data_IF_120380339714
#
_entry.id   IF_120380339714
#
_cell.length_a   1.000
_cell.length_b   1.000
_cell.length_c   1.000
_cell.angle_alpha   90.00
_cell.angle_beta   90.00
_cell.angle_gamma   90.00
#
_symmetry.space_group_name_H-M   'P 1'
#
loop_
_entity.id
_entity.type
_entity.pdbx_description
1 polymer ?
#
# COMPACT_ATOMS: atom_id res chain seq x y z
N UNK A 1 33.59 34.90 -62.69
CA UNK A 1 33.14 33.04 -62.33
C UNK A 1 33.12 33.00 -61.05
N UNK A 2 31.45 32.55 -61.04
CA UNK A 2 30.79 32.59 -59.92
C UNK A 2 31.27 31.26 -59.05
N UNK A 3 31.99 31.32 -58.13
CA UNK A 3 32.64 29.98 -57.36
C UNK A 3 31.38 29.42 -56.78
N UNK A 4 30.19 28.18 -57.51
CA UNK A 4 29.48 27.17 -56.98
C UNK A 4 29.86 26.62 -56.13
N UNK A 5 30.03 27.15 -54.74
CA UNK A 5 30.33 26.28 -53.14
C UNK A 5 29.11 24.83 -53.26
N UNK A 6 29.55 23.84 -53.78
CA UNK A 6 28.43 22.78 -53.61
C UNK A 6 28.26 22.58 -51.79
N UNK A 7 26.59 22.87 -51.98
CA UNK A 7 25.53 23.05 -50.87
C UNK A 7 25.52 21.30 -50.36
N UNK A 8 26.32 20.85 -49.87
CA UNK A 8 26.52 19.72 -48.89
C UNK A 8 24.87 19.42 -48.10
N UNK A 9 24.73 18.53 -47.77
CA UNK A 9 23.51 18.00 -47.44
C UNK A 9 23.80 16.22 -46.73
N UNK A 10 24.19 16.57 -45.59
CA UNK A 10 24.46 14.84 -44.71
C UNK A 10 23.36 13.87 -44.66
N UNK A 11 23.46 12.96 -45.44
CA UNK A 11 22.35 11.70 -45.63
C UNK A 11 21.89 11.70 -43.88
N UNK A 12 22.99 11.48 -42.73
CA UNK A 12 23.02 11.54 -41.59
C UNK A 12 21.95 12.01 -40.88
N UNK A 13 21.90 13.73 -41.09
CA UNK A 13 20.83 14.36 -40.74
C UNK A 13 19.40 14.06 -40.72
N UNK A 14 19.30 13.73 -42.26
CA UNK A 14 17.57 13.23 -42.34
C UNK A 14 17.53 11.72 -41.54
N UNK A 15 18.34 11.50 -41.88
CA UNK A 15 18.35 9.72 -40.73
C UNK A 15 17.67 9.53 -39.31
N UNK A 16 19.01 10.62 -38.97
CA UNK A 16 18.62 10.83 -37.41
C UNK A 16 17.77 11.60 -37.06
N UNK A 17 16.89 12.62 -37.98
CA UNK A 17 15.78 13.21 -37.61
C UNK A 17 14.40 12.23 -37.69
N UNK A 18 14.77 11.35 -38.40
CA UNK A 18 13.44 10.09 -38.87
C UNK A 18 13.32 8.83 -38.08
N UNK A 19 14.63 8.70 -37.18
CA UNK A 19 14.88 7.52 -36.59
C UNK A 19 14.36 8.16 -34.99
N UNK A 20 14.61 9.87 -34.64
CA UNK A 20 13.71 10.24 -33.27
C UNK A 20 13.21 10.65 -33.35
N UNK A 21 12.34 10.53 -34.72
CA UNK A 21 10.38 11.09 -34.51
C UNK A 21 9.72 9.69 -34.56
N UNK A 22 10.26 8.78 -34.99
CA UNK A 22 9.79 7.28 -34.78
C UNK A 22 10.22 6.57 -32.90
N UNK A 23 11.38 6.80 -32.61
CA UNK A 23 11.61 6.37 -31.30
C UNK A 23 10.64 6.86 -30.54
N UNK A 24 10.28 8.23 -30.19
CA UNK A 24 9.70 8.65 -28.98
C UNK A 24 8.13 8.42 -29.25
N UNK A 25 7.39 7.93 -30.54
CA UNK A 25 5.87 7.71 -30.40
C UNK A 25 6.15 6.18 -30.07
N UNK A 26 7.22 5.51 -30.30
CA UNK A 26 7.23 4.00 -30.37
C UNK A 26 7.06 3.79 -29.09
N UNK A 27 7.74 4.20 -28.06
CA UNK A 27 8.16 4.23 -27.21
C UNK A 27 6.38 4.49 -26.16
N UNK A 28 5.91 6.03 -26.38
CA UNK A 28 4.82 6.03 -25.93
C UNK A 28 3.71 5.06 -26.35
N UNK A 29 3.65 5.30 -27.88
CA UNK A 29 2.54 4.22 -28.00
C UNK A 29 2.51 2.20 -27.13
N UNK A 30 3.73 2.00 -27.04
CA UNK A 30 3.97 0.77 -26.18
C UNK A 30 3.92 0.93 -24.74
N UNK A 31 3.82 1.74 -24.01
CA UNK A 31 3.46 2.21 -23.06
C UNK A 31 2.33 1.91 -22.12
N UNK A 32 1.66 2.93 -23.14
CA UNK A 32 0.13 3.56 -23.32
C UNK A 32 -0.39 1.73 -23.75
N UNK A 33 0.13 1.31 -24.58
CA UNK A 33 -0.76 -0.16 -25.30
C UNK A 33 -0.40 -0.73 -24.09
N UNK A 34 0.59 -1.64 -23.28
CA UNK A 34 0.82 -1.60 -21.90
C UNK A 34 -0.03 -1.34 -20.61
N UNK A 35 -0.07 -0.19 -20.89
CA UNK A 35 -1.05 0.52 -19.50
C UNK A 35 -2.34 0.02 -19.59
N UNK A 36 -3.03 -0.21 -20.78
CA UNK A 36 -4.44 -0.40 -21.51
C UNK A 36 -4.60 -2.13 -21.19
N UNK A 37 -3.62 -2.53 -21.14
CA UNK A 37 -3.54 -4.05 -20.84
C UNK A 37 -3.64 -4.69 -22.30
N UNK A 38 -3.33 -4.13 -23.52
CA UNK A 38 -2.68 -4.50 -25.05
C UNK A 38 -2.26 -5.58 -25.37
N UNK A 39 -0.78 -5.48 -24.67
CA UNK A 39 0.13 -5.76 -24.69
C UNK A 39 0.49 -6.71 -23.22
N UNK A 40 1.79 -8.07 -23.20
CA UNK A 40 1.81 -8.06 -21.72
C UNK A 40 3.21 -7.95 -21.56
N UNK A 41 4.21 -7.82 -20.47
CA UNK A 41 5.38 -7.30 -19.96
C UNK A 41 5.99 -8.04 -20.75
N UNK A 42 6.06 -9.73 -21.07
CA UNK A 42 7.17 -10.05 -22.03
C UNK A 42 7.22 -9.37 -23.41
N UNK A 43 6.00 -8.81 -24.32
CA UNK A 43 6.04 -8.16 -25.64
C UNK A 43 6.17 -6.65 -25.42
N UNK A 44 6.23 -6.33 -24.37
CA UNK A 44 6.33 -4.61 -24.33
C UNK A 44 8.07 -4.44 -24.04
N UNK A 45 9.10 -5.23 -23.32
CA UNK A 45 10.46 -5.57 -23.79
C UNK A 45 11.16 -5.57 -25.05
N UNK A 46 11.14 -6.29 -25.99
CA UNK A 46 11.55 -6.00 -27.57
C UNK A 46 10.67 -4.69 -27.79
N UNK A 47 9.99 -3.89 -28.03
CA UNK A 47 9.04 -2.93 -28.25
C UNK A 47 10.09 -1.98 -27.93
N UNK A 48 10.29 -1.74 -26.82
CA UNK A 48 11.01 -0.89 -25.88
C UNK A 48 12.69 -1.00 -26.41
N UNK A 49 13.27 -1.77 -26.47
CA UNK A 49 14.88 -2.22 -26.81
C UNK A 49 15.20 -1.21 -28.23
N UNK A 50 13.57 -2.06 -29.35
CA UNK A 50 13.79 -1.10 -30.41
C UNK A 50 13.44 0.39 -30.32
N UNK A 51 12.48 1.09 -29.55
CA UNK A 51 12.03 2.67 -29.71
C UNK A 51 13.58 3.13 -28.69
N UNK A 52 14.49 2.55 -27.84
CA UNK A 52 15.46 2.67 -27.46
C UNK A 52 16.52 2.97 -28.30
N UNK A 53 16.88 1.63 -29.25
CA UNK A 53 17.68 1.81 -30.01
C UNK A 53 17.72 2.76 -31.41
N UNK A 54 16.43 3.01 -31.69
CA UNK A 54 16.14 4.02 -32.55
C UNK A 54 16.73 5.48 -32.17
N UNK A 55 16.12 5.73 -30.68
CA UNK A 55 16.49 6.79 -30.00
C UNK A 55 18.08 7.21 -29.77
N UNK A 56 19.18 6.06 -29.34
CA UNK A 56 20.31 6.21 -29.96
C UNK A 56 20.80 6.09 -30.79
N UNK A 57 20.56 5.45 -32.03
CA UNK A 57 20.71 5.83 -33.36
C UNK A 57 20.57 7.12 -34.15
N UNK A 58 19.30 8.26 -33.49
CA UNK A 58 18.87 9.45 -33.55
C UNK A 58 19.89 10.01 -32.91
N UNK A 59 20.02 9.79 -31.68
CA UNK A 59 21.31 11.04 -30.99
C UNK A 59 22.80 10.83 -31.23
N UNK A 60 22.87 9.56 -31.44
CA UNK A 60 24.30 9.30 -31.92
C UNK A 60 24.57 10.38 -33.58
N UNK A 61 23.51 9.56 -34.72
CA UNK A 61 23.81 10.09 -35.58
C UNK A 61 23.51 11.59 -35.55
N UNK A 62 22.82 12.00 -35.58
CA UNK A 62 22.46 13.80 -34.76
C UNK A 62 23.75 14.26 -34.49
N UNK A 63 24.31 13.94 -32.88
CA UNK A 63 25.65 14.61 -32.98
C UNK A 63 26.82 14.61 -34.06
N UNK A 64 26.77 13.21 -35.06
CA UNK A 64 28.06 13.33 -35.57
C UNK A 64 27.49 14.18 -36.77
N UNK A 65 26.41 14.57 -37.26
CA UNK A 65 25.59 15.20 -38.05
C UNK A 65 26.01 16.99 -37.62
N UNK A 66 26.28 16.98 -36.02
CA UNK A 66 26.35 18.40 -35.65
C UNK A 66 27.71 18.49 -35.90
N UNK A 67 28.64 17.75 -35.99
CA UNK A 67 30.52 17.98 -36.28
C UNK A 67 30.65 17.95 -36.95
N UNK A 68 30.15 17.16 -37.96
CA UNK A 68 30.31 17.05 -39.78
C UNK A 68 30.05 18.58 -40.10
N UNK A 69 28.86 19.00 -39.86
CA UNK A 69 28.32 20.48 -40.87
C UNK A 69 29.13 21.59 -39.69
N UNK A 70 29.73 21.59 -38.44
CA UNK A 70 30.78 22.33 -37.62
C UNK A 70 31.91 22.51 -38.62
N UNK A 71 32.79 21.55 -39.03
CA UNK A 71 33.96 21.55 -39.43
C UNK A 71 34.00 21.66 -40.82
N UNK A 72 32.78 21.41 -41.70
CA UNK A 72 32.79 21.04 -43.11
C UNK A 72 31.83 22.03 -43.80
N UNK A 73 31.13 22.29 -43.37
CA UNK A 73 29.92 23.98 -43.36
C UNK A 73 28.77 22.89 -44.23
N UNK A 74 27.51 23.21 -43.90
CA UNK A 74 26.29 22.65 -45.12
C UNK A 74 25.43 23.37 -44.29
N UNK A 75 24.18 22.81 -44.94
CA UNK A 75 22.78 22.57 -44.95
C UNK A 75 22.12 21.58 -44.25
N UNK A 76 21.14 21.43 -42.93
CA UNK A 76 20.83 20.19 -42.59
C UNK A 76 20.73 20.39 -40.81
N UNK A 77 21.27 21.82 -40.26
CA UNK A 77 21.37 21.90 -38.50
C UNK A 77 20.27 21.90 -38.01
N UNK A 78 19.35 22.14 -38.78
CA UNK A 78 17.80 21.96 -37.88
C UNK A 78 16.94 20.01 -37.44
N UNK A 79 17.53 19.66 -38.69
CA UNK A 79 17.40 17.95 -38.62
C UNK A 79 18.06 17.44 -37.88
N UNK A 80 19.66 17.87 -37.94
CA UNK A 80 20.58 17.32 -36.82
C UNK A 80 20.10 17.77 -35.59
N UNK A 81 19.60 19.17 -34.93
CA UNK A 81 19.46 19.27 -33.56
C UNK A 81 18.08 18.89 -33.21
N UNK A 82 17.50 18.61 -34.66
CA UNK A 82 16.01 17.86 -34.26
C UNK A 82 16.18 16.10 -33.83
N UNK A 83 16.93 15.89 -34.36
CA UNK A 83 17.06 14.40 -34.07
C UNK A 83 17.92 14.02 -32.39
N UNK A 84 19.01 14.97 -32.54
CA UNK A 84 19.32 15.01 -31.34
C UNK A 84 18.05 14.84 -29.77
N UNK A 85 17.71 16.03 -30.12
CA UNK A 85 16.20 16.69 -28.93
C UNK A 85 15.16 15.29 -28.79
N UNK A 86 15.03 14.52 -29.73
CA UNK A 86 14.06 13.27 -30.01
C UNK A 86 14.86 12.29 -29.26
N UNK A 87 16.09 11.90 -29.94
CA UNK A 87 17.07 10.77 -30.01
C UNK A 87 16.99 11.06 -27.98
N UNK A 88 17.32 12.46 -27.27
CA UNK A 88 17.16 12.44 -26.18
C UNK A 88 16.00 12.36 -25.49
N UNK A 89 14.78 13.10 -25.93
CA UNK A 89 13.86 12.49 -24.96
C UNK A 89 13.54 10.82 -24.91
N UNK A 90 13.60 10.51 -25.80
CA UNK A 90 13.93 8.75 -25.80
C UNK A 90 14.32 8.18 -25.20
N UNK A 91 15.84 8.81 -24.80
CA UNK A 91 16.74 7.80 -23.95
C UNK A 91 16.26 8.76 -22.32
N UNK A 92 15.44 9.16 -22.04
CA UNK A 92 15.47 10.18 -20.48
C UNK A 92 14.96 8.72 -19.85
N UNK A 93 13.94 7.82 -20.55
CA UNK A 93 13.38 6.89 -19.18
C UNK A 93 14.73 5.61 -19.10
N UNK A 94 15.39 5.34 -20.00
CA UNK A 94 16.31 4.80 -20.46
C UNK A 94 17.63 5.03 -19.42
N UNK A 95 18.07 6.30 -19.08
CA UNK A 95 19.23 7.25 -18.60
C UNK A 95 18.65 6.69 -16.73
N UNK A 96 16.99 7.09 -16.98
CA UNK A 96 16.93 6.74 -15.34
C UNK A 96 16.54 5.30 -15.08
N UNK A 97 16.54 4.77 -15.64
CA UNK A 97 16.40 3.23 -15.31
C UNK A 97 18.14 2.50 -15.19
N UNK A 98 18.86 2.95 -15.99
CA UNK A 98 20.71 3.20 -15.95
C UNK A 98 21.25 3.64 -14.56
N UNK A 99 20.31 4.91 -14.34
CA UNK A 99 20.85 5.45 -12.92
C UNK A 99 20.30 4.77 -11.98
N UNK A 100 18.76 3.88 -11.96
CA UNK A 100 18.96 3.49 -10.62
C UNK A 100 19.63 2.24 -10.67
N UNK A 101 19.91 1.31 -11.78
CA UNK A 101 20.59 0.38 -11.57
C UNK A 101 22.44 0.37 -11.24
N UNK A 102 22.38 1.51 -11.13
CA UNK A 102 23.68 1.50 -10.44
C UNK A 102 23.97 2.48 -8.92
N UNK A 103 22.48 2.91 -8.70
CA UNK A 103 22.33 3.68 -7.16
C UNK A 103 21.95 2.39 -6.23
N UNK A 104 20.58 2.11 -6.85
CA UNK A 104 20.04 1.08 -5.75
C UNK A 104 20.54 -0.28 -5.92
N UNK A 105 19.77 -1.17 -4.25
CA UNK A 105 20.45 -2.73 -4.47
C UNK A 105 19.56 -3.17 -5.91
N UNK A 106 19.97 -4.53 -6.15
CA UNK A 106 19.15 -5.68 -7.11
C UNK A 106 18.35 -6.39 -6.24
N UNK A 107 17.34 -5.50 -6.08
CA UNK A 107 16.55 -6.41 -4.98
C UNK A 107 14.93 -6.11 -5.74
N UNK A 108 14.14 -7.08 -5.73
CA UNK A 108 12.63 -6.85 -6.39
C UNK A 108 11.60 -7.16 -5.27
N UNK A 109 11.65 -7.27 -4.37
CA UNK A 109 11.11 -7.90 -3.28
C UNK A 109 11.19 -7.36 -1.58
N UNK A 110 10.55 -6.16 -1.57
CA UNK A 110 10.96 -5.41 0.16
C UNK A 110 9.99 -5.67 0.85
N UNK A 111 10.42 -6.05 2.04
CA UNK A 111 9.24 -6.46 3.79
C UNK A 111 10.00 -5.92 4.57
N UNK A 112 8.75 -5.38 5.50
CA UNK A 112 8.89 -4.49 6.52
C UNK A 112 9.31 -5.30 7.69
N UNK A 113 8.47 -6.63 7.78
CA UNK A 113 8.72 -8.00 8.26
C UNK A 113 9.95 -8.54 7.36
N UNK A 114 11.10 -8.81 7.69
CA UNK A 114 11.91 -9.65 6.36
C UNK A 114 12.27 -11.03 6.81
N UNK A 115 11.81 -11.26 8.25
CA UNK A 115 11.74 -12.86 8.39
C UNK A 115 10.37 -13.50 8.23
N UNK A 116 9.44 -12.73 8.04
CA UNK A 116 8.08 -13.67 7.56
C UNK A 116 7.22 -12.45 7.06
N UNK A 117 7.86 -12.25 6.14
CA UNK A 117 6.72 -11.23 5.00
C UNK A 117 5.33 -11.39 5.04
N UNK A 118 4.65 -10.50 4.65
CA UNK A 118 3.67 -10.40 4.64
C UNK A 118 3.09 -11.62 2.94
N UNK A 119 2.11 -12.23 3.21
CA UNK A 119 1.31 -13.42 1.92
C UNK A 119 1.05 -12.72 0.85
N UNK A 120 1.46 -12.87 -0.54
CA UNK A 120 1.16 -12.35 -1.68
C UNK A 120 0.00 -13.49 -2.16
N UNK A 121 -0.91 -13.26 -2.57
CA UNK A 121 -1.85 -13.79 -3.61
C UNK A 121 -1.17 -13.71 -4.77
N UNK A 122 -1.47 -15.15 -6.06
CA UNK A 122 -1.53 -15.12 -7.34
C UNK A 122 0.00 -14.18 -7.57
N UNK A 123 1.12 -14.56 -6.63
CA UNK A 123 2.38 -14.12 -6.66
C UNK A 123 3.47 -15.25 -6.92
N UNK A 124 4.16 -15.58 -8.43
CA UNK A 124 4.92 -16.86 -8.60
C UNK A 124 5.99 -16.70 -8.28
N UNK A 125 6.84 -15.94 -7.87
CA UNK A 125 8.13 -15.70 -7.51
C UNK A 125 8.43 -16.54 -6.27
N UNK A 126 9.83 -17.00 -6.71
CA UNK A 126 10.25 -17.51 -5.09
C UNK A 126 10.38 -16.64 -4.29
N UNK A 127 10.33 -16.74 -2.68
CA UNK A 127 10.40 -16.00 -1.37
C UNK A 127 11.86 -15.44 -1.59
N UNK A 128 12.22 -14.44 -1.06
CA UNK A 128 13.78 -13.95 -1.42
C UNK A 128 14.37 -14.65 -0.47
N UNK A 129 16.04 -14.93 -1.14
CA UNK A 129 16.86 -15.70 -0.28
C UNK A 129 17.76 -15.26 0.67
N UNK A 130 18.22 -15.79 1.71
CA UNK A 130 18.87 -15.41 2.57
C UNK A 130 20.58 -14.02 2.24
N UNK A 131 20.42 -14.23 1.13
CA UNK A 131 21.54 -13.13 0.42
C UNK A 131 20.48 -11.66 0.46
N UNK A 132 19.55 -11.89 -0.31
CA UNK A 132 18.48 -10.78 -0.60
C UNK A 132 17.78 -10.26 0.90
N UNK A 133 17.30 -10.97 1.57
CA UNK A 133 17.24 -10.50 3.22
C UNK A 133 18.53 -9.82 3.73
N UNK A 134 19.71 -10.41 3.76
CA UNK A 134 20.85 -9.47 4.01
C UNK A 134 21.06 -8.56 3.15
N UNK A 135 20.61 -8.18 2.29
CA UNK A 135 21.32 -6.94 1.05
C UNK A 135 20.36 -5.79 1.46
N UNK A 136 18.99 -6.46 1.66
CA UNK A 136 17.62 -5.41 2.10
C UNK A 136 17.93 -5.12 3.30
N UNK A 137 18.42 -5.48 4.27
CA UNK A 137 18.79 -4.97 5.93
C UNK A 137 20.08 -4.07 5.88
N UNK A 138 20.93 -4.48 4.73
CA UNK A 138 21.73 -3.60 4.78
C UNK A 138 21.33 -1.81 4.25
N UNK A 139 20.88 -2.32 2.90
CA UNK A 139 20.55 -0.74 2.29
C UNK A 139 19.17 -0.40 2.55
N UNK A 140 17.92 -1.00 3.42
CA UNK A 140 16.96 -0.43 4.09
C UNK A 140 16.59 -0.67 5.20
N UNK A 141 17.63 -0.15 6.35
CA UNK A 141 17.08 -0.57 7.99
C UNK A 141 16.01 0.16 8.50
N UNK A 142 15.76 1.68 7.37
CA UNK A 142 14.74 2.56 7.77
C UNK A 142 13.07 1.41 7.34
N UNK A 143 13.16 0.18 6.91
CA UNK A 143 11.66 -0.02 7.01
C UNK A 143 11.27 -0.91 7.69
N UNK A 144 10.84 -0.47 8.66
CA UNK A 144 10.25 -1.39 9.74
C UNK A 144 9.21 -2.01 10.08
N UNK A 145 8.15 -2.93 10.67
CA UNK A 145 7.01 -2.98 11.22
C UNK A 145 6.85 -2.02 11.83
N UNK A 146 5.65 -1.34 11.77
CA UNK A 146 4.69 -0.10 12.97
C UNK A 146 3.66 -0.69 13.54
N UNK A 147 4.11 -0.38 14.87
CA UNK A 147 2.97 -0.13 15.85
C UNK A 147 2.17 0.70 16.20
N UNK A 148 0.63 0.29 16.13
CA UNK A 148 -0.28 2.04 16.14
C UNK A 148 -1.22 1.67 17.40
N UNK A 149 -1.52 2.76 17.97
CA UNK A 149 -2.82 2.54 19.44
C UNK A 149 -3.79 2.81 18.81
N UNK A 150 -4.27 2.07 17.96
CA UNK A 150 -5.51 2.12 16.86
C UNK A 150 -6.26 0.73 17.18
N UNK A 151 -7.55 0.60 17.34
CA UNK A 151 -7.99 -1.17 17.12
C UNK A 151 -7.69 -1.61 15.45
N UNK A 152 -7.58 -3.15 15.25
CA UNK A 152 -7.19 -3.40 13.93
C UNK A 152 -7.98 -3.03 12.94
N UNK A 153 -9.20 -2.94 12.75
CA UNK A 153 -10.20 -2.55 12.05
C UNK A 153 -10.65 -1.59 11.96
N UNK A 154 -9.89 -0.65 12.67
CA UNK A 154 -9.61 1.53 12.56
C UNK A 154 -8.43 1.04 11.45
N UNK A 155 -7.59 0.79 11.88
CA UNK A 155 -6.14 0.79 11.21
C UNK A 155 -6.24 -0.14 9.53
N UNK A 156 -7.10 -1.03 9.42
CA UNK A 156 -7.65 -1.89 8.13
C UNK A 156 -8.00 -0.61 7.52
N UNK A 157 -9.12 0.18 8.18
CA UNK A 157 -10.18 1.06 7.20
C UNK A 157 -9.06 2.26 6.67
N UNK A 158 -8.54 2.53 7.16
CA UNK A 158 -6.81 3.93 7.24
C UNK A 158 -6.62 3.09 6.23
N UNK A 159 -5.84 1.98 5.58
CA UNK A 159 -5.03 1.35 5.01
C UNK A 159 -5.79 0.99 3.64
N UNK A 160 -6.74 0.32 3.64
CA UNK A 160 -8.03 0.84 2.51
C UNK A 160 -7.79 2.14 1.81
N UNK A 161 -8.20 2.85 2.92
CA UNK A 161 -8.44 4.45 2.64
C UNK A 161 -7.02 4.64 1.22
N UNK A 162 -6.10 5.05 2.04
CA UNK A 162 -5.18 5.03 1.49
C UNK A 162 -4.51 4.38 -0.22
N UNK A 163 -4.67 2.96 -0.02
CA UNK A 163 -5.40 2.49 -1.18
C UNK A 163 -5.67 3.09 -2.42
N UNK A 164 -7.12 2.97 -1.93
CA UNK A 164 -8.36 3.89 -2.47
C UNK A 164 -7.75 5.45 -3.13
N UNK A 165 -7.32 6.29 -1.84
CA UNK A 165 -6.86 7.48 -2.62
C UNK A 165 -6.01 7.53 -3.86
N UNK A 166 -4.71 6.65 -3.53
CA UNK A 166 -3.65 6.13 -4.61
C UNK A 166 -4.15 5.72 -6.00
N UNK A 167 -5.54 5.25 -6.27
CA UNK A 167 -5.89 5.24 -7.19
C UNK A 167 -5.42 3.41 -7.52
N UNK A 168 -4.88 2.60 -6.46
CA UNK A 168 -4.09 1.14 -6.46
C UNK A 168 -5.21 0.21 -6.53
N UNK A 169 -5.88 -0.54 -7.01
CA UNK A 169 -6.83 -1.53 -7.19
C UNK A 169 -6.46 -2.88 -6.28
N UNK A 170 -7.48 -3.11 -5.25
CA UNK A 170 -7.19 -3.74 -4.64
C UNK A 170 -7.83 -5.24 -4.76
N UNK A 171 -6.80 -6.29 -4.97
CA UNK A 171 -6.91 -7.22 -5.58
C UNK A 171 -7.07 -8.74 -4.82
N UNK A 172 -6.77 -8.28 -3.57
CA UNK A 172 -7.62 -9.56 -2.45
C UNK A 172 -7.41 -8.85 -1.06
N UNK A 173 -8.78 -9.16 -0.52
CA UNK A 173 -8.97 -8.66 1.16
C UNK A 173 -9.46 -9.74 1.93
N UNK A 174 -8.91 -10.05 3.27
CA UNK A 174 -9.52 -10.35 4.07
C UNK A 174 -9.82 -9.27 5.53
N UNK A 175 -11.13 -9.09 5.65
CA UNK A 175 -11.23 -8.19 6.50
C UNK A 175 -11.19 -8.79 7.91
N UNK A 176 -10.70 -7.44 8.75
CA UNK A 176 -10.97 -8.07 10.27
C UNK A 176 -11.98 -8.81 11.09
N UNK A 177 -12.66 -9.66 10.49
CA UNK A 177 -13.74 -10.49 11.26
C UNK A 177 -13.83 -10.67 12.46
N UNK A 178 -12.78 -11.27 13.55
CA UNK A 178 -12.21 -11.97 14.75
C UNK A 178 -11.00 -10.61 15.50
N UNK A 179 -11.27 -10.06 16.63
CA UNK A 179 -10.06 -9.56 17.16
C UNK A 179 -8.89 -10.00 17.44
N UNK A 180 -8.88 -11.54 17.57
CA UNK A 180 -7.50 -12.07 16.89
C UNK A 180 -7.41 -12.65 16.27
N UNK A 181 -7.39 -11.89 14.48
CA UNK A 181 -6.96 -12.88 13.50
C UNK A 181 -6.69 -11.63 12.44
N UNK A 182 -5.32 -11.58 11.97
CA UNK A 182 -5.23 -10.96 10.99
C UNK A 182 -5.44 -10.44 9.56
N UNK A 183 -5.61 -9.45 9.48
CA UNK A 183 -6.57 -9.10 8.46
C UNK A 183 -5.28 -8.22 7.40
N UNK A 184 -5.60 -9.03 6.38
CA UNK A 184 -4.71 -8.72 5.22
C UNK A 184 -5.48 -7.56 3.83
N UNK A 185 -4.97 -6.66 3.46
CA UNK A 185 -5.21 -6.48 2.29
C UNK A 185 -3.72 -6.53 1.26
N UNK A 186 -4.00 -7.16 -0.32
CA UNK A 186 -3.39 -6.77 -1.60
C UNK A 186 -3.84 -5.78 -2.37
N UNK A 187 -2.96 -5.04 -3.19
CA UNK A 187 -3.70 -3.66 -3.98
C UNK A 187 -2.44 -4.46 -5.40
N UNK A 188 -2.68 -3.73 -6.56
CA UNK A 188 -2.07 -3.77 -7.37
C UNK A 188 -1.35 -2.52 -8.20
N UNK A 189 -0.23 -2.07 -8.04
CA UNK A 189 0.35 -1.02 -8.60
C UNK A 189 0.89 -1.04 -9.65
N UNK A 190 0.89 0.00 -10.27
CA UNK A 190 1.50 0.37 -11.79
C UNK A 190 2.70 1.65 -12.02
N UNK A 191 3.83 0.85 -12.36
CA UNK A 191 5.11 1.40 -12.41
C UNK A 191 4.15 3.66 -13.35
N UNK A 192 5.17 4.39 -13.24
CA UNK A 192 4.30 5.54 -13.86
C UNK A 192 4.77 5.45 -15.28
N UNK A 193 5.71 5.49 -16.05
CA UNK A 193 6.98 5.39 -16.99
C UNK A 193 5.90 4.02 -18.55
N UNK A 194 6.31 2.90 -18.11
CA UNK A 194 5.87 1.84 -18.42
C UNK A 194 4.63 0.95 -18.31
N UNK A 195 3.95 1.14 -16.91
CA UNK A 195 2.78 0.80 -16.66
C UNK A 195 3.16 -0.57 -16.02
N UNK A 196 4.72 -1.34 -15.11
CA UNK A 196 4.57 -2.73 -15.08
C UNK A 196 4.11 -3.19 -13.62
N UNK A 197 3.51 -3.91 -13.43
CA UNK A 197 2.63 -4.47 -12.82
C UNK A 197 3.46 -4.97 -11.29
N UNK A 198 3.41 -4.08 -10.14
CA UNK A 198 3.60 -4.86 -8.76
C UNK A 198 2.41 -5.11 -7.77
N UNK A 199 2.80 -5.69 -6.99
CA UNK A 199 1.66 -6.15 -5.52
C UNK A 199 2.15 -5.22 -4.42
N UNK A 200 1.20 -4.93 -3.78
CA UNK A 200 1.31 -4.22 -2.51
C UNK A 200 0.86 -4.96 -1.17
N UNK A 201 1.26 -5.79 -0.56
CA UNK A 201 0.83 -6.96 0.54
C UNK A 201 0.62 -6.11 1.78
N UNK A 202 0.08 -5.80 2.26
CA UNK A 202 -0.37 -5.17 4.10
C UNK A 202 -0.82 -6.05 4.57
N UNK A 203 -0.75 -6.49 6.01
CA UNK A 203 -0.71 -7.03 6.73
C UNK A 203 -0.98 -6.27 8.12
N UNK A 204 -2.02 -6.60 8.83
CA UNK A 204 -2.44 -5.69 9.93
C UNK A 204 -2.69 -7.00 11.16
N UNK A 205 -1.95 -6.80 12.12
CA UNK A 205 -1.77 -8.00 13.46
C UNK A 205 -2.39 -7.39 14.47
N UNK A 206 -3.48 -8.01 15.49
CA UNK A 206 -3.72 -7.54 16.53
C UNK A 206 -2.49 -7.44 17.46
N UNK A 207 -2.58 -6.41 18.56
CA UNK A 207 -0.72 -6.07 19.28
C UNK A 207 -2.11 -5.88 20.70
N UNK A 208 -1.45 -6.48 21.78
CA UNK A 208 -1.84 -5.59 23.30
C UNK A 208 -2.34 -4.33 23.42
N UNK A 209 -1.42 -3.74 22.72
CA UNK A 209 -2.21 -1.91 22.83
C UNK A 209 -2.55 -1.34 21.30
N UNK A 210 -3.09 -2.10 21.24
CA UNK A 210 -3.57 -1.60 19.19
C UNK A 210 -3.46 -2.76 17.78
N UNK A 211 -2.58 -2.26 17.52
CA UNK A 211 -2.38 -3.08 15.79
C UNK A 211 -0.98 -2.94 15.27
N UNK A 212 -0.19 -4.12 14.80
CA UNK A 212 0.56 -3.53 13.99
C UNK A 212 1.00 -4.10 12.79
N UNK A 213 1.35 -3.07 11.99
CA UNK A 213 1.83 -2.93 10.97
C UNK A 213 2.59 -3.85 9.82
N UNK A 214 2.33 -4.63 8.78
CA UNK A 214 3.64 -5.34 8.07
C UNK A 214 3.10 -4.88 6.81
N UNK A 215 4.25 -4.18 5.77
CA UNK A 215 4.09 -3.98 4.50
C UNK A 215 4.87 -4.77 3.68
N UNK A 216 4.18 -5.35 2.66
CA UNK A 216 5.67 -5.82 1.44
C UNK A 216 4.89 -5.58 0.12
N UNK A 217 6.19 -5.06 -0.40
CA UNK A 217 5.80 -4.20 -1.85
C UNK A 217 6.89 -5.35 -2.87
N UNK A 218 6.61 -6.04 -4.05
CA UNK A 218 7.10 -6.92 -4.83
C UNK A 218 6.70 -6.72 -6.14
N UNK A 219 7.44 -6.69 -7.10
CA UNK A 219 7.62 -6.64 -8.60
C UNK A 219 7.30 -8.09 -9.06
N UNK A 220 6.48 -7.79 -10.14
CA UNK A 220 6.23 -9.42 -10.85
C UNK A 220 7.44 -9.69 -11.63
N UNK A 221 7.87 -8.57 -12.43
CA UNK A 221 8.71 -8.60 -13.40
C UNK A 221 10.12 -7.96 -12.89
N UNK A 222 10.94 -8.63 -13.33
CA UNK A 222 12.41 -8.25 -13.13
C UNK A 222 13.02 -8.55 -11.93
N UNK A 223 14.43 -8.76 -11.81
CA UNK A 223 15.11 -9.14 -10.65
C UNK A 223 15.24 -7.59 -9.75
N UNK A 224 15.45 -6.35 -10.66
CA UNK A 224 15.72 -5.60 -9.86
C UNK A 224 14.20 -4.00 -10.10
N UNK A 225 14.08 -3.68 -8.58
CA UNK A 225 12.83 -2.89 -8.97
C UNK A 225 13.34 -1.22 -8.77
N UNK A 226 14.83 -1.17 -9.34
CA UNK A 226 14.80 0.44 -9.04
C UNK A 226 14.79 1.38 -7.54
N UNK A 227 14.49 0.54 -6.71
CA UNK A 227 14.13 0.87 -5.46
C UNK A 227 12.64 1.69 -5.48
N UNK A 228 11.24 1.51 -6.32
CA UNK A 228 10.55 1.33 -6.64
C UNK A 228 9.36 1.09 -5.09
N UNK A 229 9.95 -0.20 -4.86
CA UNK A 229 9.46 -0.79 -3.89
C UNK A 229 9.67 -0.19 -2.33
N UNK A 230 10.89 0.01 -2.11
CA UNK A 230 11.44 1.11 -0.99
C UNK A 230 10.63 2.31 -0.56
N UNK A 231 10.56 2.93 -1.62
CA UNK A 231 9.87 4.10 -1.84
C UNK A 231 8.20 4.05 -1.90
N UNK A 232 7.76 3.05 -1.96
CA UNK A 232 6.22 2.86 -2.15
C UNK A 232 5.72 2.55 -0.94
N UNK A 233 6.42 1.84 -0.12
CA UNK A 233 6.60 1.09 1.69
C UNK A 233 6.50 2.45 1.58
N UNK A 234 7.84 3.40 1.96
CA UNK A 234 7.34 5.19 2.23
C UNK A 234 6.37 5.80 2.52
N UNK A 235 6.45 5.83 1.23
CA UNK A 235 4.77 6.90 0.80
C UNK A 235 3.73 6.22 1.21
N UNK A 236 3.13 5.10 1.58
CA UNK A 236 2.44 4.05 2.05
C UNK A 236 2.09 4.29 3.50
N UNK A 237 3.40 4.20 4.19
CA UNK A 237 3.25 4.63 5.54
C UNK A 237 2.93 6.16 5.89
N UNK A 238 3.94 6.98 5.12
CA UNK A 238 3.79 8.45 5.42
C UNK A 238 2.24 8.82 5.32
N UNK A 239 1.33 8.61 3.93
CA UNK A 239 0.09 8.14 3.53
C UNK A 239 -0.83 8.19 4.81
N UNK A 240 -0.65 6.50 5.13
CA UNK A 240 -1.27 6.51 6.51
C UNK A 240 -1.34 6.86 8.06
N UNK A 241 -0.42 7.78 7.86
CA UNK A 241 -0.34 8.46 8.86
C UNK A 241 -1.18 9.90 8.79
N UNK A 242 -0.88 10.62 7.67
CA UNK A 242 -2.05 11.08 7.61
C UNK A 242 -3.33 11.28 7.43
N UNK A 243 -3.65 9.87 6.50
CA UNK A 243 -5.12 9.44 7.30
C UNK A 243 -5.61 9.26 8.54
N UNK A 244 -4.90 8.43 9.05
CA UNK A 244 -4.77 8.30 10.65
C UNK A 244 -4.82 9.35 11.68
N UNK A 245 -3.95 10.60 11.70
CA UNK A 245 -4.07 12.09 12.27
C UNK A 245 -5.11 12.65 11.63
N UNK A 246 -6.12 12.39 10.51
CA UNK A 246 -7.06 13.29 9.65
C UNK A 246 -8.32 12.64 10.93
N UNK A 247 -8.18 11.49 10.77
CA UNK A 247 -9.28 10.54 11.27
C UNK A 247 -9.70 10.47 12.88
N UNK A 248 -8.05 10.87 13.58
CA UNK A 248 -8.60 10.80 15.08
C UNK A 248 -7.51 12.48 15.72
N UNK A 249 -7.82 12.91 14.56
CA UNK A 249 -7.18 14.77 14.93
C UNK A 249 -5.52 14.82 15.27
N UNK A 250 -5.06 15.39 15.22
CA UNK A 250 -3.52 16.17 15.44
C UNK A 250 -4.61 16.49 16.84
N UNK A 251 -3.54 15.43 18.36
CA UNK A 251 -3.87 15.95 19.70
C UNK A 251 -3.16 17.24 19.22
N UNK A 252 -4.16 18.12 19.58
CA UNK A 252 -4.08 19.57 20.11
C UNK A 252 -2.61 19.36 20.85
N UNK A 253 -1.79 20.13 21.21
CA UNK A 253 -1.05 20.17 22.30
C UNK A 253 -1.35 20.48 23.39
N UNK A 254 -2.16 19.66 24.35
CA UNK A 254 -2.22 19.73 25.37
C UNK A 254 -1.29 20.70 26.54
N UNK A 255 -1.23 22.03 26.27
CA UNK A 255 -0.83 22.73 26.56
C UNK A 255 -0.33 22.22 28.10
N UNK A 256 0.72 22.51 28.75
CA UNK A 256 1.06 21.43 30.34
C UNK A 256 0.05 22.56 31.43
N UNK A 257 -0.48 23.97 30.73
CA UNK A 257 -1.30 24.59 31.38
C UNK A 257 -2.85 24.08 32.02
N UNK A 258 -3.03 23.25 31.64
CA UNK A 258 -4.50 22.29 31.72
C UNK A 258 -3.77 21.43 33.16
N UNK A 259 -4.83 22.32 34.29
CA UNK A 259 -4.30 21.39 35.28
C UNK A 259 -4.69 20.31 35.47
N UNK A 260 -4.21 18.90 35.80
CA UNK A 260 -4.95 17.74 35.99
C UNK A 260 -5.75 17.79 36.84
N UNK A 261 -7.26 17.75 37.15
CA UNK A 261 -7.95 17.44 38.10
C UNK A 261 -7.21 17.36 39.21
N UNK A 262 -7.44 17.70 40.30
CA UNK A 262 -7.10 17.19 41.60
C UNK A 262 -7.23 15.69 42.01
N UNK A 263 -6.34 15.39 42.44
CA UNK A 263 -6.83 13.95 42.91
C UNK A 263 -7.52 13.71 43.86
N UNK A 264 -8.77 12.53 43.71
CA UNK A 264 -10.09 12.58 44.40
C UNK A 264 -9.39 12.23 45.52
N UNK A 265 -9.71 13.00 46.70
CA UNK A 265 -9.43 12.75 47.89
C UNK A 265 -9.13 11.33 48.51
N UNK A 266 -7.98 10.85 48.81
CA UNK A 266 -7.72 9.68 49.38
C UNK A 266 -8.89 9.23 50.05
N UNK A 267 -9.60 8.22 49.74
CA UNK A 267 -10.28 7.24 50.71
C UNK A 267 -9.68 6.99 51.77
N UNK A 268 -10.23 6.79 52.71
CA UNK A 268 -9.16 6.25 54.03
C UNK A 268 -8.91 4.61 54.00
N UNK A 269 -8.07 4.10 53.97
CA UNK A 269 -7.70 3.47 54.04
C UNK A 269 -8.23 2.23 55.08
N UNK A 270 -8.58 0.76 54.60
CA UNK A 270 -9.62 0.40 55.82
C UNK A 270 -8.94 -0.48 56.56
N UNK A 271 -7.81 -0.04 56.83
CA UNK A 271 -6.72 -0.36 58.19
C UNK A 271 -7.20 0.69 59.11
N UNK A 272 -7.74 1.79 58.92
CA UNK A 272 -7.87 2.83 60.15
C UNK A 272 -9.09 2.56 61.07
N UNK A 273 -9.82 1.44 60.54
CA UNK A 273 -11.06 2.17 61.21
C UNK A 273 -11.37 1.11 62.65
N UNK A 274 -10.85 1.44 63.82
CA UNK A 274 -11.31 0.46 64.64
C UNK A 274 -12.17 -0.82 64.58
N UNK A 275 -11.66 -1.75 65.09
CA UNK A 275 -12.85 -3.33 64.41
C UNK A 275 -13.93 -3.48 65.30
N UNK A 276 -13.92 -2.70 66.00
CA UNK A 276 -15.47 -2.67 67.33
C UNK A 276 -16.68 -2.10 66.61
N UNK A 277 -16.53 -1.43 65.88
CA UNK A 277 -18.23 -0.70 65.35
C UNK A 277 -18.59 -1.72 63.92
N UNK A 278 -18.22 -3.28 63.35
CA UNK A 278 -18.77 -3.90 62.63
C UNK A 278 -19.74 -5.06 62.95
N UNK A 279 -20.66 -4.52 64.21
CA UNK A 279 -21.87 -5.67 64.57
C UNK A 279 -22.91 -4.58 65.10
N UNK A 280 -23.38 -4.17 63.65
CA UNK A 280 -25.08 -3.96 63.68
C UNK A 280 -25.34 -5.39 63.71
N UNK A 281 -26.32 -5.46 63.44
CA UNK A 281 -27.24 -6.82 62.98
C UNK A 281 -27.86 -6.38 61.44
N UNK A 282 -27.72 -7.06 60.62
CA UNK A 282 -27.72 -6.86 58.83
C UNK A 282 -29.26 -6.01 58.94
N UNK A 283 -29.75 -4.69 58.17
CA UNK A 283 -30.88 -4.35 57.99
C UNK A 283 -31.61 -5.63 57.41
N UNK A 284 -33.21 -5.91 57.39
CA UNK A 284 -33.85 -6.91 57.24
C UNK A 284 -33.95 -6.61 55.40
N UNK A 285 -34.37 -7.91 54.49
CA UNK A 285 -34.19 -7.64 53.19
C UNK A 285 -35.38 -6.48 52.88
N UNK A 286 -34.92 -5.44 52.22
CA UNK A 286 -35.92 -4.72 51.47
C UNK A 286 -36.02 -5.27 50.39
N UNK A 287 -37.95 -5.85 50.20
CA UNK A 287 -38.23 -6.27 49.40
C UNK A 287 -38.02 -5.54 48.08
N UNK A 288 -37.29 -6.21 46.64
CA UNK A 288 -37.53 -5.31 45.43
C UNK A 288 -38.79 -4.90 44.76
N UNK A 289 -39.41 -3.57 45.14
CA UNK A 289 -40.19 -2.87 44.25
C UNK A 289 -40.32 -3.53 42.81
N UNK A 290 -41.52 -4.61 42.53
CA UNK A 290 -42.31 -5.25 41.31
C UNK A 290 -42.68 -4.22 40.34
N UNK A 291 -42.43 -3.81 39.71
CA UNK A 291 -42.79 -2.21 38.54
C UNK A 291 -43.88 -2.99 37.96
N UNK A 292 -44.96 -1.95 38.64
CA UNK A 292 -46.41 -1.86 37.72
C UNK A 292 -47.73 -2.50 38.79
N UNK A 293 -47.61 -2.28 39.98
CA UNK A 293 -48.95 -2.11 40.29
C UNK A 293 -50.15 -0.95 40.37
N UNK A 294 -50.65 -0.45 39.85
CA UNK A 294 -51.54 0.12 39.48
C UNK A 294 -52.58 -0.53 40.20
N UNK A 295 -53.25 -0.15 41.63
CA UNK A 295 -53.99 -0.82 42.43
C UNK A 295 -55.31 -1.11 41.58
N UNK A 296 -55.62 -2.63 41.50
CA UNK A 296 -57.10 -3.22 41.47
C UNK A 296 -58.17 -3.64 41.84
N UNK A 297 -58.66 -3.28 42.46
CA UNK A 297 -59.69 -3.77 43.66
C UNK A 297 -60.46 -4.67 42.18
N UNK A 298 -60.43 -6.13 42.80
CA UNK A 298 -61.56 -7.21 41.83
C UNK A 298 -61.54 -8.70 42.47
N UNK A 299 -62.38 -8.79 42.65
CA UNK A 299 -62.29 -10.42 43.27
C UNK A 299 -62.35 -10.60 41.80
N UNK A 300 -61.37 -11.90 41.11
CA UNK A 300 -61.67 -12.38 39.91
C UNK A 300 -60.66 -13.90 40.43
N UNK A 301 -61.72 -14.69 39.64
CA UNK A 301 -61.11 -15.98 40.17
C UNK A 301 -60.27 -16.77 39.50
N UNK A 302 -59.41 -17.69 39.83
CA UNK A 302 -58.05 -17.98 39.23
C UNK A 302 -58.63 -20.03 38.41
N UNK A 303 -58.49 -19.60 37.31
CA UNK A 303 -59.20 -21.19 36.80
C UNK A 303 -57.72 -21.29 36.20
N UNK A 304 -57.42 -23.25 36.69
CA UNK A 304 -56.48 -24.25 36.96
C UNK A 304 -56.43 -24.26 35.16
N UNK A 305 -54.64 -24.03 35.10
CA UNK A 305 -53.79 -24.62 34.17
C UNK A 305 -54.26 -24.58 32.84
N UNK A 306 -54.44 -23.87 32.07
CA UNK A 306 -54.02 -23.63 30.48
C UNK A 306 -53.01 -24.29 29.79
N UNK A 307 -53.26 -25.66 29.35
CA UNK A 307 -52.04 -26.26 28.49
C UNK A 307 -51.89 -25.66 27.04
N UNK A 308 -50.20 -25.71 26.98
CA UNK A 308 -49.32 -25.26 25.96
C UNK A 308 -49.83 -25.78 24.64
N UNK A 309 -49.65 -24.80 23.60
CA UNK A 309 -50.22 -25.26 22.65
C UNK A 309 -49.33 -26.69 21.30
N UNK A 310 -49.65 -27.44 21.00
CA UNK A 310 -49.27 -28.85 20.21
C UNK A 310 -48.11 -27.81 19.73
N UNK A 311 -47.29 -27.27 19.13
CA UNK A 311 -46.83 -26.73 18.40
C UNK A 311 -45.22 -26.69 18.67
N UNK A 312 -45.19 -27.29 20.27
CA UNK A 312 -43.87 -27.27 20.53
C UNK A 312 -43.77 -28.75 21.12
N UNK A 313 -43.89 -29.48 21.07
CA UNK A 313 -43.99 -31.28 21.72
C UNK A 313 -43.13 -31.92 20.67
N UNK A 314 -42.55 -31.44 19.95
CA UNK A 314 -41.36 -32.08 18.96
C UNK A 314 -40.31 -31.48 18.96
N UNK A 315 -39.19 -31.48 19.50
CA UNK A 315 -37.35 -31.90 18.94
C UNK A 315 -37.10 -31.92 20.31
N UNK A 316 -36.84 -33.20 20.96
CA UNK A 316 -36.24 -33.72 22.00
C UNK A 316 -36.38 -35.14 22.00
N UNK A 317 -35.35 -35.78 20.85
CA UNK A 317 -35.76 -37.34 20.75
C UNK A 317 -34.09 -37.19 21.66
N UNK A 318 -34.17 -37.48 22.49
CA UNK A 318 -32.76 -37.79 23.03
C UNK A 318 -32.57 -39.59 22.33
N UNK A 319 -31.39 -39.71 21.87
CA UNK A 319 -30.76 -40.67 21.50
C UNK A 319 -30.02 -41.62 22.94
N UNK A 320 -30.34 -43.11 23.23
CA UNK A 320 -30.11 -43.79 24.73
C UNK A 320 -28.52 -44.06 24.22
N UNK A 321 -27.66 -43.65 24.90
CA UNK A 321 -26.62 -44.40 24.63
C UNK A 321 -26.99 -46.20 25.89
N UNK A 322 -26.34 -47.11 24.95
CA UNK A 322 -25.94 -48.21 25.29
C UNK A 322 -25.23 -48.75 24.22
N UNK A 323 -23.74 -49.04 24.46
CA UNK A 323 -22.87 -49.99 25.47
C UNK A 323 -22.42 -51.34 25.18
#
# INVERSE_FOLDING_TARGET
MHKHIPIRRPRTARISYRAGLFAVPVLVIAALAHRAGLISDIELLPVMAFGFALGIAAFVAGLIALVSLWEKGGVGWSAAVRGVVYGGIALVPLAFGLYGLVTYPKLADISTDIENPPVLVDYDRPEPDKADRQLQREAYSDLVPRRFRVMPEELHTAARQVLERNGWPITSEIPPDLRDVPSRIQAEVRTLLFGFTDYLAVRIEPDPFGARLDVRSASLVGEHDLGANAERIRMFQEELDAVLLEAFGALEPVSEDEEAPPPPPELPLLSEVPYEERIGPPPPPSAKPVPGAEELDGEEQIDPLEELPEDLREIYVDEPAEG
#
